data_IF_410317640381
#
_entry.id   IF_410317640381
#
_cell.length_a   1.000
_cell.length_b   1.000
_cell.length_c   1.000
_cell.angle_alpha   90.00
_cell.angle_beta   90.00
_cell.angle_gamma   90.00
#
_symmetry.space_group_name_H-M   'P 1'
#
loop_
_entity.id
_entity.type
_entity.pdbx_description
1 polymer ?
#
# COMPACT_ATOMS: atom_id res chain seq x y z
N UNK A 1 -3.19 -20.03 23.90
CA UNK A 1 -3.46 -18.05 24.03
C UNK A 1 -4.50 -17.82 22.84
N UNK A 2 -6.04 -17.94 23.21
CA UNK A 2 -6.86 -16.92 22.38
C UNK A 2 -6.93 -15.41 23.09
N UNK A 3 -6.51 -15.14 21.91
CA UNK A 3 -6.32 -13.59 22.44
C UNK A 3 -7.20 -12.62 22.33
N UNK A 4 -8.48 -12.19 23.07
CA UNK A 4 -9.55 -12.04 22.56
C UNK A 4 -9.32 -10.17 21.84
N UNK A 5 -8.40 -9.66 21.58
CA UNK A 5 -7.99 -8.70 20.77
C UNK A 5 -7.56 -8.40 19.86
N UNK A 6 -7.11 -9.88 19.07
CA UNK A 6 -6.53 -10.17 18.11
C UNK A 6 -7.75 -10.49 17.19
N UNK A 7 -8.21 -9.92 16.17
CA UNK A 7 -9.17 -10.40 15.15
C UNK A 7 -9.14 -9.90 13.84
N UNK A 8 -9.04 -11.70 13.31
CA UNK A 8 -9.23 -11.80 11.57
C UNK A 8 -10.14 -11.19 10.79
N UNK A 9 -10.30 -10.31 9.92
CA UNK A 9 -11.20 -9.86 8.79
C UNK A 9 -10.52 -10.15 7.92
N UNK A 10 -11.51 -11.27 6.91
CA UNK A 10 -11.63 -12.10 5.87
C UNK A 10 -12.51 -12.30 5.34
N UNK A 11 -12.37 -12.85 3.91
CA UNK A 11 -13.81 -12.99 3.31
C UNK A 11 -14.11 -14.52 3.35
N UNK A 12 -15.95 -14.63 3.18
CA UNK A 12 -16.19 -15.65 3.36
C UNK A 12 -15.58 -17.09 2.82
N UNK A 13 -15.34 -17.09 1.92
CA UNK A 13 -14.53 -18.10 0.79
C UNK A 13 -12.94 -18.10 1.58
N UNK A 14 -12.26 -17.92 2.29
CA UNK A 14 -11.17 -17.85 3.17
C UNK A 14 -11.41 -17.92 4.43
N UNK A 15 -12.43 -17.73 4.85
CA UNK A 15 -12.41 -18.32 6.29
C UNK A 15 -12.03 -19.85 7.25
N UNK A 16 -12.58 -21.16 6.12
CA UNK A 16 -11.58 -22.20 6.54
C UNK A 16 -10.62 -22.33 6.23
N UNK A 17 -9.60 -21.54 5.28
CA UNK A 17 -8.05 -21.51 5.07
C UNK A 17 -7.35 -20.90 6.44
N UNK A 18 -7.82 -19.67 7.14
CA UNK A 18 -7.50 -19.48 8.23
C UNK A 18 -7.60 -19.75 9.26
N UNK A 19 -8.70 -20.55 9.64
CA UNK A 19 -9.26 -21.51 10.68
C UNK A 19 -8.53 -22.39 10.38
N UNK A 20 -8.22 -23.19 10.04
CA UNK A 20 -7.16 -24.62 9.74
C UNK A 20 -5.76 -23.60 9.86
N UNK A 21 -5.55 -22.43 9.58
CA UNK A 21 -3.90 -22.51 9.78
C UNK A 21 -3.67 -21.47 11.59
N UNK A 22 -5.13 -20.59 11.49
CA UNK A 22 -4.66 -19.90 12.98
C UNK A 22 -5.87 -20.41 14.06
N UNK A 23 -6.48 -21.44 14.37
CA UNK A 23 -7.63 -22.08 14.98
C UNK A 23 -7.96 -20.88 16.11
N UNK A 24 -6.64 -20.49 17.01
CA UNK A 24 -6.78 -19.38 18.13
C UNK A 24 -7.58 -18.37 17.99
N UNK A 25 -7.23 -17.90 16.45
CA UNK A 25 -7.85 -16.21 16.03
C UNK A 25 -9.32 -16.15 16.28
N UNK A 26 -9.96 -14.87 16.47
CA UNK A 26 -11.13 -14.42 16.46
C UNK A 26 -11.28 -14.08 14.95
N UNK A 27 -12.54 -15.15 14.20
CA UNK A 27 -12.67 -14.23 12.74
C UNK A 27 -14.06 -13.87 12.67
N UNK A 28 -14.25 -12.85 11.62
CA UNK A 28 -14.53 -12.03 11.27
C UNK A 28 -15.24 -12.14 9.89
N UNK A 29 -16.01 -12.83 8.84
CA UNK A 29 -16.35 -12.96 7.69
C UNK A 29 -17.11 -11.46 7.48
N UNK A 30 -16.65 -11.10 6.06
CA UNK A 30 -17.81 -10.05 6.23
C UNK A 30 -18.31 -9.62 4.88
N UNK A 31 -18.77 -11.06 4.03
CA UNK A 31 -19.12 -11.45 2.99
C UNK A 31 -18.34 -12.18 1.79
N UNK A 32 -18.81 -12.13 1.15
CA UNK A 32 -18.46 -13.19 -0.63
C UNK A 32 -17.26 -12.22 -0.90
N UNK A 33 -16.11 -12.40 -1.43
CA UNK A 33 -15.11 -11.80 -2.55
C UNK A 33 -15.42 -10.55 -3.36
N UNK A 34 -15.33 -9.50 -3.65
CA UNK A 34 -16.16 -8.47 -4.26
C UNK A 34 -17.14 -7.29 -3.59
N UNK A 35 -17.77 -8.23 -2.50
CA UNK A 35 -18.70 -7.05 -2.01
C UNK A 35 -17.93 -6.21 -0.99
N UNK A 36 -17.04 -5.15 -1.24
CA UNK A 36 -16.18 -3.81 -1.31
C UNK A 36 -16.74 -3.42 0.25
N UNK A 37 -18.31 -3.05 0.11
CA UNK A 37 -18.78 -2.16 1.13
C UNK A 37 -19.18 -2.77 1.87
N UNK A 38 -19.73 -4.11 2.26
CA UNK A 38 -19.41 -4.70 3.12
C UNK A 38 -18.22 -4.92 3.79
N UNK A 39 -17.10 -4.97 3.96
CA UNK A 39 -15.80 -4.98 4.26
C UNK A 39 -15.64 -3.69 4.89
N UNK A 40 -15.97 -2.79 4.30
CA UNK A 40 -15.75 -1.23 4.61
C UNK A 40 -16.83 -1.35 6.06
N UNK A 41 -17.83 -1.58 6.08
CA UNK A 41 -18.50 -1.29 6.72
C UNK A 41 -18.61 -2.03 8.18
N UNK A 42 -17.90 -3.24 8.04
CA UNK A 42 -17.57 -4.50 8.82
C UNK A 42 -15.91 -3.94 9.61
N UNK A 43 -14.90 -3.26 8.83
CA UNK A 43 -13.98 -1.98 9.22
C UNK A 43 -14.55 -1.42 9.94
N UNK A 44 -15.53 -0.40 10.01
CA UNK A 44 -16.11 0.71 10.81
C UNK A 44 -16.67 0.34 11.86
N UNK A 45 -17.13 -0.88 11.67
CA UNK A 45 -17.71 -1.44 13.05
C UNK A 45 -16.71 -1.72 14.26
N UNK A 46 -15.99 -2.61 13.60
CA UNK A 46 -14.15 -2.98 14.44
C UNK A 46 -13.55 -1.77 15.05
N UNK A 47 -13.91 -0.40 13.99
CA UNK A 47 -12.53 0.31 14.64
C UNK A 47 -13.73 1.21 15.69
N UNK A 48 -15.25 1.11 15.62
CA UNK A 48 -16.04 1.59 17.01
C UNK A 48 -15.66 0.54 18.17
N UNK A 49 -15.55 -0.31 17.79
CA UNK A 49 -15.06 -1.53 19.08
C UNK A 49 -13.96 -1.65 19.56
N UNK A 50 -12.94 -0.51 18.89
CA UNK A 50 -11.83 -0.47 19.88
C UNK A 50 -10.71 -1.77 20.08
N UNK A 51 -10.68 -2.29 18.85
CA UNK A 51 -10.06 -3.37 18.64
C UNK A 51 -8.45 -2.81 18.47
N UNK A 52 -7.53 -3.23 19.24
CA UNK A 52 -6.40 -3.13 19.56
C UNK A 52 -5.34 -3.59 18.46
N UNK A 53 -5.96 -4.86 17.64
CA UNK A 53 -5.44 -5.23 16.62
C UNK A 53 -6.12 -5.94 15.58
N UNK A 54 -5.81 -5.74 14.04
CA UNK A 54 -6.70 -6.28 13.10
C UNK A 54 -5.61 -6.66 12.05
N UNK A 55 -5.66 -8.04 11.77
CA UNK A 55 -5.04 -8.98 10.50
C UNK A 55 -6.10 -8.82 9.63
N UNK A 56 -5.49 -8.21 8.23
CA UNK A 56 -5.96 -8.13 7.05
C UNK A 56 -5.01 -8.91 6.21
N UNK A 57 -5.56 -9.91 5.02
CA UNK A 57 -4.73 -10.20 4.50
C UNK A 57 -4.06 -9.12 3.10
N UNK A 58 -2.51 -9.64 2.97
CA UNK A 58 -1.96 -8.55 2.26
C UNK A 58 -2.35 -8.46 1.00
N UNK A 59 -3.08 -8.95 0.29
CA UNK A 59 -3.50 -9.47 -1.34
C UNK A 59 -4.01 -8.46 -1.52
N UNK A 60 -5.03 -7.55 -0.99
CA UNK A 60 -5.98 -6.01 -1.39
C UNK A 60 -5.81 -4.89 -0.99
N UNK A 61 -4.74 -4.59 -2.01
CA UNK A 61 -4.52 -3.40 -1.72
C UNK A 61 -5.47 -1.98 -1.81
N UNK A 62 -6.91 -2.34 -2.09
CA UNK A 62 -7.94 -1.75 -1.77
C UNK A 62 -8.16 -1.63 -0.39
N UNK A 63 -8.49 -2.74 0.35
CA UNK A 63 -8.35 -2.89 1.66
C UNK A 63 -7.37 -2.36 2.66
N UNK A 64 -6.16 -2.71 2.13
CA UNK A 64 -5.22 -1.94 2.69
C UNK A 64 -5.42 -0.39 3.01
N UNK A 65 -5.31 0.09 1.67
CA UNK A 65 -5.56 1.64 1.91
C UNK A 65 -6.77 2.38 2.41
N UNK A 66 -8.14 1.35 2.77
CA UNK A 66 -8.97 1.55 3.07
C UNK A 66 -9.02 1.31 4.65
N UNK A 67 -8.06 0.34 5.07
CA UNK A 67 -7.74 0.19 6.74
C UNK A 67 -6.96 1.31 6.95
N UNK A 68 -5.78 2.12 6.40
CA UNK A 68 -5.30 3.12 6.41
C UNK A 68 -6.15 4.49 6.97
N UNK A 69 -7.12 5.03 5.95
CA UNK A 69 -7.86 5.87 5.88
C UNK A 69 -8.72 5.73 7.00
N UNK A 70 -9.27 4.82 7.41
CA UNK A 70 -10.46 4.66 8.71
C UNK A 70 -10.35 3.78 10.06
N UNK A 71 -8.83 2.96 10.27
CA UNK A 71 -8.75 2.39 11.44
C UNK A 71 -7.55 2.64 11.73
N UNK A 72 -7.67 2.90 13.29
CA UNK A 72 -6.57 3.66 14.16
C UNK A 72 -5.76 2.72 15.01
N UNK A 73 -6.19 1.37 14.29
CA UNK A 73 -5.49 0.02 15.60
C UNK A 73 -4.55 -0.21 14.24
N UNK A 74 -3.40 -1.23 15.08
CA UNK A 74 -2.48 -1.97 14.52
C UNK A 74 -2.93 -2.93 13.60
N UNK A 75 -2.87 -2.64 11.97
CA UNK A 75 -2.98 -3.65 11.13
C UNK A 75 -1.48 -4.77 10.64
N UNK A 76 -2.02 -5.84 11.10
CA UNK A 76 -0.95 -6.94 11.09
C UNK A 76 -1.51 -7.30 9.17
N UNK A 77 -0.88 -7.29 8.51
CA UNK A 77 -0.95 -7.79 7.22
C UNK A 77 -0.23 -9.07 6.89
N UNK A 78 -0.83 -10.30 6.58
CA UNK A 78 -0.60 -11.66 6.21
C UNK A 78 -0.15 -11.76 4.99
N UNK A 79 0.67 -11.94 4.61
CA UNK A 79 1.01 -11.93 3.17
C UNK A 79 0.65 -14.26 2.40
N UNK A 80 0.74 -14.27 1.19
CA UNK A 80 0.85 -15.87 0.51
C UNK A 80 2.03 -16.83 1.42
N UNK A 81 3.00 -15.56 1.34
CA UNK A 81 4.30 -16.37 2.03
C UNK A 81 4.35 -16.72 3.43
N UNK A 82 3.39 -16.60 4.01
CA UNK A 82 3.15 -16.50 5.70
C UNK A 82 4.07 -15.57 6.43
N UNK A 83 4.56 -14.25 5.65
CA UNK A 83 5.33 -13.06 6.35
C UNK A 83 4.04 -12.01 6.88
N UNK A 84 4.70 -11.98 8.21
CA UNK A 84 3.65 -11.30 8.90
C UNK A 84 4.69 -9.79 8.97
N UNK A 85 3.41 -8.23 8.51
CA UNK A 85 3.95 -7.41 8.05
C UNK A 85 2.99 -6.47 8.97
N UNK A 86 4.07 -5.97 10.41
CA UNK A 86 3.17 -5.19 11.31
C UNK A 86 3.16 -3.81 10.37
N UNK A 87 1.76 -2.90 10.48
CA UNK A 87 1.92 -1.82 9.83
C UNK A 87 1.72 -0.49 11.32
N UNK A 88 2.41 -0.48 12.17
CA UNK A 88 2.91 0.66 13.14
C UNK A 88 1.96 1.57 12.51
N UNK A 89 1.32 2.32 12.55
CA UNK A 89 0.77 3.19 12.20
C UNK A 89 0.00 4.34 13.49
N UNK A 90 1.47 5.04 13.65
CA UNK A 90 1.63 6.49 14.48
C UNK A 90 0.45 7.51 13.85
N UNK A 91 -0.88 7.44 14.16
CA UNK A 91 -1.76 8.38 14.06
C UNK A 91 -1.79 9.21 12.66
N UNK A 92 -3.02 9.87 12.60
CA UNK A 92 -3.17 10.85 11.30
C UNK A 92 -1.91 11.44 10.94
N UNK A 93 -1.35 12.34 12.08
CA UNK A 93 -0.36 12.82 12.22
C UNK A 93 0.73 12.25 10.99
N UNK A 94 1.30 10.68 11.08
CA UNK A 94 2.19 10.15 10.38
C UNK A 94 2.06 10.10 9.14
N UNK A 95 0.75 9.74 8.93
CA UNK A 95 0.31 9.43 7.46
C UNK A 95 0.26 11.32 6.64
N UNK A 96 0.17 12.05 7.56
CA UNK A 96 -0.16 13.32 6.43
C UNK A 96 1.16 13.49 6.41
N UNK A 97 2.33 13.24 7.22
CA UNK A 97 3.97 13.76 6.91
C UNK A 97 4.57 12.78 5.63
N UNK A 98 4.18 11.23 6.11
CA UNK A 98 4.49 10.73 4.13
C UNK A 98 3.75 11.08 2.86
N UNK A 99 2.65 11.72 3.11
CA UNK A 99 2.03 12.12 2.05
C UNK A 99 2.28 13.04 1.46
N UNK A 100 2.91 14.16 2.98
CA UNK A 100 3.52 15.28 2.30
C UNK A 100 4.77 15.10 1.83
N UNK A 101 5.84 14.22 2.38
CA UNK A 101 7.26 13.75 1.84
C UNK A 101 7.18 13.41 0.48
N UNK A 102 6.30 12.28 -0.30
CA UNK A 102 5.44 11.86 -1.58
C UNK A 102 5.25 13.19 -2.38
N UNK A 103 4.43 13.85 -1.89
CA UNK A 103 4.30 15.22 -2.77
C UNK A 103 5.26 16.02 -2.93
N UNK A 104 6.14 16.57 -2.21
CA UNK A 104 7.18 16.87 -2.50
C UNK A 104 8.22 16.05 -3.50
N UNK A 105 8.39 14.97 -2.78
CA UNK A 105 9.46 13.89 -4.03
C UNK A 105 9.19 13.80 -5.11
N UNK A 106 7.63 13.71 -5.77
CA UNK A 106 7.41 13.87 -7.30
C UNK A 106 7.59 15.02 -7.91
N UNK A 107 8.11 16.11 -7.53
CA UNK A 107 7.91 17.24 -8.48
C UNK A 107 9.53 17.04 -8.70
N UNK A 108 10.09 16.59 -7.50
CA UNK A 108 11.76 16.95 -7.45
C UNK A 108 12.40 15.78 -8.43
N UNK A 109 11.71 14.76 -8.51
CA UNK A 109 11.46 13.55 -9.43
C UNK A 109 11.74 13.61 -10.76
N UNK A 110 10.20 15.00 -10.90
CA UNK A 110 9.97 15.06 -12.32
C UNK A 110 11.31 16.23 -13.09
N UNK A 111 11.60 17.24 -12.15
CA UNK A 111 12.31 18.29 -12.36
C UNK A 111 13.94 17.39 -12.71
N UNK A 112 14.38 16.71 -11.68
CA UNK A 112 15.69 15.66 -12.54
C UNK A 112 15.53 15.16 -13.86
N UNK A 113 14.37 14.14 -13.85
CA UNK A 113 14.14 13.48 -15.53
C UNK A 113 14.19 14.59 -16.38
N UNK A 114 13.56 15.76 -16.48
CA UNK A 114 13.31 16.97 -16.92
C UNK A 114 15.10 17.37 -17.28
N UNK A 115 15.51 17.62 -16.48
CA UNK A 115 17.07 18.05 -16.63
C UNK A 115 17.63 17.20 -17.49
N UNK A 116 17.61 15.88 -16.71
CA UNK A 116 18.53 14.32 -17.69
C UNK A 116 18.08 14.18 -19.13
N UNK A 117 16.90 14.81 -19.34
CA UNK A 117 16.49 14.70 -20.68
C UNK A 117 16.87 15.73 -21.44
N UNK A 118 16.80 17.11 -21.27
CA UNK A 118 17.53 18.28 -21.56
C UNK A 118 19.10 17.90 -21.82
N UNK A 119 19.81 17.49 -21.18
CA UNK A 119 21.15 17.67 -21.44
C UNK A 119 21.47 16.48 -22.14
N UNK A 120 20.45 15.40 -22.27
CA UNK A 120 20.80 13.84 -23.51
C UNK A 120 20.45 14.70 -24.56
N UNK A 121 19.01 15.04 -25.02
CA UNK A 121 18.65 16.28 -26.12
C UNK A 121 19.50 17.29 -26.63
N UNK A 122 20.38 18.11 -25.77
CA UNK A 122 21.27 19.06 -25.93
C UNK A 122 22.73 18.60 -26.61
N UNK A 123 23.33 17.19 -25.74
CA UNK A 123 24.37 16.62 -26.28
C UNK A 123 24.28 15.81 -27.55
N UNK A 124 23.08 14.98 -28.06
CA UNK A 124 22.77 14.52 -29.24
C UNK A 124 22.31 15.17 -30.35
N UNK A 125 21.84 17.08 -30.20
CA UNK A 125 21.56 17.72 -30.85
C UNK A 125 23.07 18.35 -31.56
N UNK A 126 24.36 18.26 -31.15
CA UNK A 126 25.58 18.76 -30.61
C UNK A 126 26.43 17.48 -31.53
N UNK A 127 26.19 16.80 -31.26
CA UNK A 127 26.72 15.44 -32.33
C UNK A 127 26.39 15.58 -33.64
N UNK A 128 24.60 15.69 -33.91
CA UNK A 128 24.11 15.75 -35.24
C UNK A 128 25.08 17.13 -35.94
N UNK A 129 25.11 18.10 -35.48
CA UNK A 129 25.47 19.47 -35.83
C UNK A 129 26.74 19.07 -36.53
N UNK A 130 28.01 18.49 -35.30
CA UNK A 130 29.18 17.98 -35.71
C UNK A 130 29.74 17.07 -36.81
N UNK A 131 28.76 16.10 -36.87
CA UNK A 131 29.03 15.18 -38.22
C UNK A 131 28.43 15.91 -39.40
N UNK A 132 27.06 16.78 -39.09
CA UNK A 132 26.56 17.17 -40.50
C UNK A 132 28.09 18.61 -40.52
N UNK A 133 28.75 18.95 -40.23
CA UNK A 133 29.85 19.95 -40.42
C UNK A 133 30.90 19.08 -40.93
N UNK A 134 30.96 17.73 -40.91
CA UNK A 134 31.92 16.99 -41.17
C UNK A 134 32.27 16.46 -42.85
N UNK A 135 30.60 16.26 -42.81
CA UNK A 135 30.03 15.87 -44.01
C UNK A 135 29.83 16.66 -45.28
N UNK A 136 30.12 18.22 -44.86
CA UNK A 136 30.59 19.59 -45.87
C UNK A 136 31.53 20.02 -46.12
N UNK A 137 32.90 19.33 -45.64
CA UNK A 137 34.11 19.44 -45.45
C UNK A 137 34.94 18.35 -46.55
N UNK A 138 34.04 17.04 -46.12
CA UNK A 138 34.54 16.19 -47.62
C UNK A 138 34.16 16.01 -48.68
#
# INVERSE_FOLDING_TARGET
>A
FVNPDITLLTYDERVQHFNSAFPQIRFVAAGRYGNRLKFIVEMHKMRRQRFSHVILTALDIPNISLSLLFMRAEVALYNKWHQWWSLDFRGIGGYLKVILKILIMIPALIYLLSAAGFILFRTKLRMCFMNFKINKAT
#
